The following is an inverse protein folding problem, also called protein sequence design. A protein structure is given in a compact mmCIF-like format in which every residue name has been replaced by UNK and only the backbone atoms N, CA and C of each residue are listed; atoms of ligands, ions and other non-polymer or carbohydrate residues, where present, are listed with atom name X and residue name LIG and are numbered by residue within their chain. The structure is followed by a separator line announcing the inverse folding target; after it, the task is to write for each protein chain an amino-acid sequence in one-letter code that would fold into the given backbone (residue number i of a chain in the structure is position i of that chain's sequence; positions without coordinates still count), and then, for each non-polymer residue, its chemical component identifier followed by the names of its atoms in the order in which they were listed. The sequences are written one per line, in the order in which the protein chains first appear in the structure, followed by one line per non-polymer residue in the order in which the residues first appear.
data_IF_806141740988
#
_entry.id   IF_806141740988
#
_cell.length_a   1.000
_cell.length_b   1.000
_cell.length_c   1.000
_cell.angle_alpha   90.00
_cell.angle_beta   90.00
_cell.angle_gamma   90.00
#
_symmetry.space_group_name_H-M   'P 1'
#
loop_
_entity.id
_entity.type
_entity.pdbx_description
1 polymer ?
#
# COMPACT_ATOMS: atom_id res chain seq x y z
N UNK A 1 3.37 -32.60 -12.10
CA UNK A 1 3.75 -32.49 -13.60
C UNK A 1 2.91 -32.20 -14.80
N UNK A 2 2.91 -30.57 -14.73
CA UNK A 2 1.35 -30.27 -15.50
C UNK A 2 2.47 -29.94 -17.27
N UNK A 3 1.52 -30.83 -17.85
CA UNK A 3 2.37 -31.18 -19.09
C UNK A 3 1.97 -29.56 -19.99
N UNK A 4 3.08 -29.16 -20.49
CA UNK A 4 3.43 -27.88 -21.29
C UNK A 4 2.31 -28.03 -22.48
N UNK A 5 1.26 -28.27 -22.78
CA UNK A 5 0.52 -27.61 -24.10
C UNK A 5 -0.71 -27.87 -23.49
N UNK A 6 -1.01 -26.26 -22.92
CA UNK A 6 -2.39 -26.04 -22.35
C UNK A 6 -2.35 -24.89 -23.39
N UNK A 7 -3.55 -24.82 -23.76
CA UNK A 7 -3.50 -23.41 -24.90
C UNK A 7 -3.83 -21.80 -24.62
N UNK A 8 -2.82 -21.31 -24.66
CA UNK A 8 -2.59 -20.35 -24.14
C UNK A 8 -1.49 -19.94 -23.35
N UNK A 9 -0.47 -20.61 -23.40
CA UNK A 9 1.00 -20.27 -22.92
C UNK A 9 1.97 -19.40 -23.78
N UNK A 10 2.20 -18.39 -23.12
CA UNK A 10 2.51 -17.46 -24.23
C UNK A 10 4.55 -17.76 -23.82
N UNK A 11 5.47 -16.96 -24.61
CA UNK A 11 6.82 -16.58 -23.97
C UNK A 11 7.14 -15.94 -23.08
N UNK A 12 6.69 -14.89 -22.85
CA UNK A 12 6.70 -14.04 -21.41
C UNK A 12 6.73 -15.17 -20.18
N UNK A 13 5.02 -15.85 -20.20
CA UNK A 13 5.16 -16.70 -18.96
C UNK A 13 5.96 -18.03 -19.18
N UNK A 14 6.69 -18.61 -19.86
CA UNK A 14 7.68 -19.34 -19.72
C UNK A 14 8.49 -18.80 -19.02
N UNK A 15 9.05 -17.67 -19.24
CA UNK A 15 10.38 -16.90 -18.84
C UNK A 15 10.03 -16.52 -17.12
N UNK A 16 8.54 -16.00 -16.86
CA UNK A 16 8.53 -15.86 -15.64
C UNK A 16 8.49 -16.97 -14.85
N UNK A 17 8.50 -18.50 -15.49
CA UNK A 17 8.10 -19.69 -14.74
C UNK A 17 9.43 -19.87 -14.10
N UNK A 18 10.30 -19.58 -15.62
CA UNK A 18 11.74 -19.72 -15.14
C UNK A 18 12.76 -19.18 -14.37
N UNK A 19 12.21 -17.53 -13.76
CA UNK A 19 12.37 -17.18 -13.27
C UNK A 19 13.88 -15.89 -14.05
N UNK A 20 13.43 -15.93 -15.13
CA UNK A 20 13.93 -14.83 -16.31
C UNK A 20 13.79 -13.72 -15.74
N UNK A 21 14.04 -12.42 -15.75
CA UNK A 21 14.11 -11.36 -16.14
C UNK A 21 13.17 -10.49 -17.40
N UNK A 22 12.11 -10.36 -16.78
CA UNK A 22 10.97 -9.90 -17.64
C UNK A 22 11.07 -8.18 -18.63
N UNK A 23 11.16 -8.39 -20.12
CA UNK A 23 11.28 -7.28 -20.65
C UNK A 23 10.07 -6.24 -20.57
N UNK A 24 10.11 -5.29 -21.18
CA UNK A 24 8.67 -4.28 -21.38
C UNK A 24 7.60 -4.69 -22.11
N UNK A 25 8.45 -5.85 -23.11
CA UNK A 25 7.34 -6.69 -24.66
C UNK A 25 7.19 -7.44 -23.34
N UNK A 26 7.76 -8.25 -22.74
CA UNK A 26 7.22 -9.61 -21.71
C UNK A 26 5.84 -9.33 -21.20
N UNK A 27 6.04 -8.02 -19.92
CA UNK A 27 4.97 -7.21 -19.20
C UNK A 27 3.94 -6.99 -20.05
N UNK A 28 4.09 -6.28 -21.44
CA UNK A 28 2.90 -5.70 -22.10
C UNK A 28 2.14 -7.20 -22.18
N UNK A 29 2.91 -8.37 -22.90
CA UNK A 29 1.68 -9.55 -23.50
C UNK A 29 1.22 -10.41 -22.01
N UNK A 30 1.96 -9.94 -21.00
CA UNK A 30 1.38 -10.63 -19.62
C UNK A 30 0.06 -9.93 -19.38
N UNK A 31 0.27 -8.71 -19.47
CA UNK A 31 -1.17 -7.91 -19.27
C UNK A 31 -2.16 -8.16 -19.84
N UNK A 32 -2.19 -8.58 -21.75
CA UNK A 32 -3.21 -9.48 -22.27
C UNK A 32 -3.14 -10.61 -22.64
N UNK A 33 -2.74 -11.42 -21.36
CA UNK A 33 -3.50 -12.38 -20.99
C UNK A 33 -4.73 -12.91 -21.02
N UNK A 34 -5.31 -12.99 -21.88
CA UNK A 34 -7.07 -13.80 -21.41
C UNK A 34 -6.98 -14.88 -20.55
N UNK A 35 -6.51 -15.49 -20.33
CA UNK A 35 -6.77 -16.89 -19.74
C UNK A 35 -6.08 -16.23 -18.22
N UNK A 36 -7.09 -15.68 -17.10
CA UNK A 36 -6.18 -15.11 -15.59
C UNK A 36 -6.16 -16.83 -14.87
N UNK A 37 -7.23 -17.49 -14.99
CA UNK A 37 -6.32 -18.56 -14.39
C UNK A 37 -5.13 -19.29 -14.63
N UNK A 38 -4.29 -18.99 -15.91
CA UNK A 38 -2.89 -19.59 -16.52
C UNK A 38 -2.30 -18.59 -15.65
N UNK A 39 -3.03 -17.25 -15.79
CA UNK A 39 -1.84 -16.19 -15.46
C UNK A 39 -1.36 -16.23 -13.99
N UNK A 40 -2.73 -16.42 -13.35
CA UNK A 40 -3.15 -16.46 -11.76
C UNK A 40 -2.21 -17.64 -11.00
N UNK A 41 -2.17 -19.63 -11.86
CA UNK A 41 -1.40 -20.17 -11.56
C UNK A 41 0.00 -20.13 -11.70
N UNK A 42 0.41 -19.38 -12.80
CA UNK A 42 2.22 -19.09 -13.25
C UNK A 42 2.34 -17.86 -11.96
N UNK A 43 1.26 -16.66 -11.59
CA UNK A 43 2.10 -16.70 -10.12
C UNK A 43 2.31 -16.51 -9.05
N UNK A 44 1.45 -17.74 -8.58
CA UNK A 44 1.18 -18.32 -7.84
C UNK A 44 2.69 -19.37 -7.70
N UNK A 45 2.93 -20.17 -8.35
CA UNK A 45 3.91 -20.55 -9.03
C UNK A 45 5.38 -20.02 -8.48
N UNK A 46 5.51 -19.01 -8.91
CA UNK A 46 6.37 -18.05 -8.70
C UNK A 46 6.68 -17.41 -7.46
N UNK A 47 5.43 -16.91 -6.70
CA UNK A 47 5.53 -16.81 -5.28
C UNK A 47 5.72 -18.07 -4.57
N UNK A 48 5.24 -19.01 -4.63
CA UNK A 48 5.72 -20.17 -4.14
C UNK A 48 7.39 -20.56 -4.04
N UNK A 49 7.87 -20.38 -5.08
CA UNK A 49 9.32 -20.66 -4.93
C UNK A 49 9.75 -19.70 -4.56
N UNK A 50 9.77 -18.53 -4.19
CA UNK A 50 10.26 -17.31 -3.94
C UNK A 50 9.73 -17.50 -2.24
N UNK A 51 9.08 -17.67 -1.47
CA UNK A 51 8.36 -17.35 -0.15
C UNK A 51 7.69 -18.76 -0.38
N UNK A 52 7.87 -20.20 -0.30
CA UNK A 52 7.23 -21.18 0.35
C UNK A 52 5.64 -21.11 0.19
N UNK A 53 5.58 -21.58 1.27
CA UNK A 53 4.15 -21.55 2.17
C UNK A 53 3.82 -20.32 2.98
N UNK A 54 4.45 -19.55 3.38
CA UNK A 54 4.62 -18.29 4.18
C UNK A 54 4.01 -17.20 3.76
N UNK A 55 2.49 -16.84 4.46
CA UNK A 55 2.29 -15.50 4.34
C UNK A 55 2.02 -15.03 5.47
N UNK A 56 2.39 -13.29 5.03
CA UNK A 56 2.50 -12.47 6.35
C UNK A 56 1.34 -11.73 6.29
N UNK A 57 1.03 -11.03 7.06
CA UNK A 57 -0.04 -9.70 7.31
C UNK A 57 -0.01 -8.65 8.39
N UNK A 58 -0.20 -7.86 8.24
CA UNK A 58 -0.31 -6.07 9.01
C UNK A 58 -2.02 -5.81 9.45
N UNK A 59 -1.77 -5.74 10.70
CA UNK A 59 -3.19 -4.93 10.91
C UNK A 59 -3.11 -3.59 11.05
N UNK A 60 -3.19 -3.12 9.66
CA UNK A 60 -2.78 -1.46 9.71
C UNK A 60 -4.00 -0.48 10.11
N UNK A 61 -3.30 0.44 10.74
CA UNK A 61 -4.30 1.41 11.09
C UNK A 61 -4.28 2.81 10.86
N UNK A 62 -5.23 3.39 9.73
CA UNK A 62 -4.74 4.71 9.29
C UNK A 62 -5.01 6.06 10.12
N UNK A 63 -3.63 6.12 10.33
CA UNK A 63 -3.79 7.74 11.39
C UNK A 63 -3.52 8.54 10.18
N UNK A 64 -4.42 9.24 10.14
CA UNK A 64 -4.80 10.46 9.29
C UNK A 64 -4.11 11.83 9.96
N UNK A 65 -3.14 12.29 10.08
CA UNK A 65 -3.19 13.58 10.94
C UNK A 65 -3.84 14.82 10.61
N UNK A 66 -3.33 15.28 8.94
CA UNK A 66 -4.39 16.35 8.65
C UNK A 66 -5.67 16.03 7.29
N UNK A 67 -6.25 16.52 7.07
CA UNK A 67 -6.64 16.72 5.51
C UNK A 67 -6.41 17.92 5.09
N UNK A 68 -5.91 19.40 5.17
CA UNK A 68 -5.25 20.30 4.73
C UNK A 68 -4.44 19.84 3.68
N UNK A 69 -4.71 20.14 2.55
CA UNK A 69 -3.77 20.14 1.61
C UNK A 69 -3.53 21.26 0.66
N UNK A 70 -2.59 21.68 0.04
CA UNK A 70 -2.16 22.13 -1.06
C UNK A 70 -2.23 21.67 -2.31
N UNK A 71 -1.67 20.63 -2.49
CA UNK A 71 -1.84 19.47 -3.65
C UNK A 71 -3.44 20.10 -4.35
N UNK A 72 -4.75 20.01 -3.29
CA UNK A 72 -6.17 19.95 -4.09
C UNK A 72 -6.48 19.01 -5.28
N UNK A 73 -5.76 17.83 -5.13
CA UNK A 73 -5.73 16.54 -6.26
C UNK A 73 -7.78 16.21 -6.80
N UNK A 74 -7.63 16.26 -7.85
CA UNK A 74 -8.91 15.50 -8.37
C UNK A 74 -9.84 14.76 -8.20
N UNK A 75 -8.83 13.88 -7.45
CA UNK A 75 -10.11 12.61 -7.57
C UNK A 75 -9.65 12.12 -5.72
N UNK A 76 -9.13 13.31 -5.42
CA UNK A 76 -9.16 13.53 -3.80
C UNK A 76 -10.09 13.69 -3.09
N UNK A 77 -10.97 12.80 -2.64
CA UNK A 77 -12.38 13.69 -1.92
C UNK A 77 -11.85 13.52 -0.12
N UNK A 78 -10.80 13.32 0.25
CA UNK A 78 -10.46 13.89 1.55
C UNK A 78 -9.76 15.30 1.88
N UNK A 79 -9.26 15.54 0.81
CA UNK A 79 -8.25 16.98 1.15
C UNK A 79 -9.30 17.90 1.42
N UNK A 80 -8.84 19.04 2.00
CA UNK A 80 -9.57 20.45 2.47
C UNK A 80 -8.89 21.50 2.08
N UNK A 81 -9.06 22.92 1.71
CA UNK A 81 -8.53 24.21 2.51
C UNK A 81 -8.80 24.41 3.31
N UNK A 82 -7.41 25.25 4.32
CA UNK A 82 -7.43 25.84 5.02
C UNK A 82 -9.06 26.69 5.33
N UNK A 83 -9.94 26.78 6.20
CA UNK A 83 -10.84 27.14 7.16
C UNK A 83 -12.18 26.82 6.63
N UNK A 84 -12.17 25.25 5.55
CA UNK A 84 -13.38 24.79 5.71
C UNK A 84 -14.23 24.08 6.81
N UNK A 85 -15.24 24.21 7.16
CA UNK A 85 -15.78 23.55 8.52
C UNK A 85 -15.42 22.10 9.00
N UNK A 86 -14.90 21.32 8.20
CA UNK A 86 -14.40 19.76 8.63
C UNK A 86 -12.91 19.58 7.99
N UNK A 87 -11.96 20.90 8.04
CA UNK A 87 -10.89 20.73 8.02
C UNK A 87 -10.41 20.84 9.33
N UNK A 88 -9.09 20.30 9.48
CA UNK A 88 -8.52 19.56 10.56
C UNK A 88 -7.41 19.50 10.80
N UNK A 89 -6.07 19.77 11.66
CA UNK A 89 -4.99 19.17 12.19
C UNK A 89 -4.95 18.29 13.53
N UNK A 90 -4.47 17.48 13.64
CA UNK A 90 -4.16 16.89 15.13
C UNK A 90 -3.23 17.37 15.39
N UNK A 91 -3.52 17.68 17.43
CA UNK A 91 -2.17 18.16 18.14
C UNK A 91 -1.75 16.62 18.19
N UNK A 92 -0.36 16.90 18.74
CA UNK A 92 0.67 15.59 19.36
C UNK A 92 -0.48 14.97 20.34
N UNK A 93 -1.42 14.95 21.19
CA UNK A 93 -2.04 14.22 22.14
C UNK A 93 -3.01 13.60 21.39
N UNK A 94 -3.91 14.09 20.62
CA UNK A 94 -5.00 13.51 20.21
C UNK A 94 -4.28 12.24 18.79
N UNK A 95 -3.27 12.80 18.21
CA UNK A 95 -2.25 11.67 17.04
C UNK A 95 -2.06 9.97 18.53
N UNK A 96 -1.59 10.47 19.54
CA UNK A 96 -1.65 9.26 20.68
C UNK A 96 -2.30 8.62 21.34
N UNK A 97 -3.47 9.66 21.36
CA UNK A 97 -4.64 8.94 21.54
C UNK A 97 -5.17 8.16 21.17
N UNK A 98 -5.29 7.97 19.73
CA UNK A 98 -5.62 7.84 18.36
C UNK A 98 -4.44 6.52 18.66
N UNK A 99 -3.15 6.54 18.41
CA UNK A 99 -2.14 5.40 18.15
C UNK A 99 -2.84 4.11 19.61
N UNK A 100 -2.78 5.03 20.17
CA UNK A 100 -3.21 4.34 21.78
C UNK A 100 -4.48 3.50 21.38
N UNK A 101 -5.19 3.64 20.91
CA UNK A 101 -6.77 3.31 20.65
C UNK A 101 -7.13 1.92 19.77
N UNK A 102 -5.81 2.25 18.55
CA UNK A 102 -5.08 1.88 17.46
C UNK A 102 -5.07 -0.35 18.04
N UNK A 103 -3.48 0.47 18.94
CA UNK A 103 -2.75 -1.10 19.35
C UNK A 103 -4.07 -1.40 20.81
N UNK A 104 -4.36 -0.86 20.94
CA UNK A 104 -4.89 -1.11 22.69
C UNK A 104 -6.47 -1.65 22.50
N UNK A 105 -7.61 -1.40 21.47
CA UNK A 105 -8.24 -1.81 21.34
C UNK A 105 -8.71 -2.57 19.76
N UNK A 106 -8.10 -2.17 18.78
CA UNK A 106 -8.15 -2.84 17.18
C UNK A 106 -7.24 -3.55 17.52
N UNK A 107 -5.91 -4.18 18.26
CA UNK A 107 -4.87 -4.65 17.87
C UNK A 107 -4.37 -4.60 16.92
N UNK A 108 -3.95 -2.83 16.22
CA UNK A 108 -2.65 -2.47 15.44
C UNK A 108 -1.54 -3.22 15.31
N UNK A 109 -1.09 -3.42 14.54
CA UNK A 109 0.83 -4.24 14.73
C UNK A 109 1.16 -2.78 14.25
N UNK A 110 0.80 -2.11 12.84
CA UNK A 110 1.29 -1.08 12.17
C UNK A 110 0.56 0.72 12.05
N UNK A 111 0.75 1.39 12.15
CA UNK A 111 0.38 2.42 12.05
C UNK A 111 0.82 3.23 10.44
N UNK A 112 -0.19 3.13 9.76
CA UNK A 112 -0.36 3.82 8.67
C UNK A 112 -0.03 5.22 8.60
N UNK A 113 0.40 6.16 8.64
CA UNK A 113 0.46 7.58 9.15
C UNK A 113 0.64 8.46 7.65
N UNK A 114 -0.81 8.81 7.45
CA UNK A 114 -0.56 9.78 6.30
C UNK A 114 -1.28 11.41 6.54
N UNK A 115 -0.98 11.43 5.92
CA UNK A 115 -2.51 13.40 5.75
C UNK A 115 -2.01 14.10 4.51
N UNK A 116 -2.76 15.32 4.46
CA UNK A 116 -2.91 16.27 3.24
C UNK A 116 -1.13 17.24 2.99
N UNK A 117 -0.74 17.10 2.21
CA UNK A 117 0.28 18.49 2.18
C UNK A 117 0.07 20.04 2.49
N UNK A 118 0.23 19.74 4.06
CA UNK A 118 -0.34 21.08 4.64
C UNK A 118 0.99 22.51 4.71
N UNK A 119 0.50 23.19 4.21
CA UNK A 119 1.10 24.10 3.79
C UNK A 119 2.07 24.60 4.76
N UNK A 120 1.50 24.73 6.31
CA UNK A 120 2.78 25.15 7.28
C UNK A 120 2.54 24.68 8.35
N UNK A 121 2.93 23.33 8.12
CA UNK A 121 3.42 22.24 8.69
C UNK A 121 4.83 21.80 8.74
N UNK A 122 5.90 22.29 9.46
CA UNK A 122 7.42 22.45 9.06
C UNK A 122 7.77 20.69 9.57
N UNK A 123 9.16 20.67 9.66
CA UNK A 123 9.23 19.48 9.87
C UNK A 123 9.54 19.05 11.60
N UNK A 124 9.25 20.03 12.75
CA UNK A 124 9.36 19.57 13.54
C UNK A 124 8.18 19.51 14.28
N UNK A 125 6.92 19.90 13.63
CA UNK A 125 5.90 18.65 13.71
C UNK A 125 5.88 17.47 13.73
N UNK A 126 6.54 17.06 12.63
CA UNK A 126 6.76 15.74 12.17
C UNK A 126 7.23 14.66 13.24
N UNK A 127 8.46 15.37 13.58
CA UNK A 127 9.75 15.05 14.17
C UNK A 127 9.13 14.77 15.92
N UNK A 128 7.58 15.95 16.20
CA UNK A 128 7.38 16.17 17.46
C UNK A 128 6.28 14.73 17.44
N UNK A 129 5.45 14.46 16.73
CA UNK A 129 4.72 13.12 16.18
C UNK A 129 5.05 12.41 16.15
N UNK A 130 6.07 11.86 15.96
CA UNK A 130 7.21 10.76 15.68
C UNK A 130 7.36 10.66 16.96
N UNK A 131 8.36 11.18 17.55
CA UNK A 131 8.95 11.26 19.40
C UNK A 131 7.53 10.86 20.11
N UNK A 132 6.25 11.46 19.80
CA UNK A 132 4.97 11.42 20.90
C UNK A 132 4.74 9.91 20.95
N UNK A 133 4.10 9.39 19.64
CA UNK A 133 4.08 7.89 19.55
C UNK A 133 4.83 7.25 19.63
N UNK A 134 6.62 7.05 19.83
CA UNK A 134 7.33 6.17 20.50
C UNK A 134 7.23 6.48 22.10
N UNK A 135 6.94 7.40 22.72
CA UNK A 135 7.18 7.31 24.08
C UNK A 135 5.89 6.50 24.57
#
# INVERSE_FOLDING_TARGET
MLKSNAEGGTPALEKALAGEELSYTDGVQLMQQENLFLLGSAADKVRHDLCGNVVTFVASYYLNYTNICAASCQLCAFYRKGGESDAYTLTSEQIVARAKEAVDTLGATELHIVGGFHPKLGLDYYEKMMKAIKA
#
